data_IF_587883446792
#
_entry.id   IF_587883446792
#
_cell.length_a   1.000
_cell.length_b   1.000
_cell.length_c   1.000
_cell.angle_alpha   90.00
_cell.angle_beta   90.00
_cell.angle_gamma   90.00
#
_symmetry.space_group_name_H-M   'P 1'
#
loop_
_entity.id
_entity.type
_entity.pdbx_description
1 polymer ?
#
# COMPACT_ATOMS: atom_id res chain seq x y z
N UNK A 1 -10.83 1.66 -37.37
CA UNK A 1 -10.26 3.16 -37.92
C UNK A 1 -10.10 3.64 -36.86
N UNK A 2 -8.31 4.04 -37.33
CA UNK A 2 -7.60 4.75 -35.58
C UNK A 2 -7.73 6.21 -36.31
N UNK A 3 -8.03 6.89 -35.50
CA UNK A 3 -7.96 8.04 -35.71
C UNK A 3 -6.75 9.21 -35.54
N UNK A 4 -5.84 9.29 -36.23
CA UNK A 4 -4.66 9.96 -36.17
C UNK A 4 -4.98 11.50 -35.74
N UNK A 5 -4.44 11.88 -34.64
CA UNK A 5 -4.85 13.09 -34.08
C UNK A 5 -3.66 14.11 -34.75
N UNK A 6 -3.84 15.20 -34.84
CA UNK A 6 -3.80 16.27 -35.85
C UNK A 6 -2.66 17.13 -34.99
N UNK A 7 -2.85 17.28 -33.77
CA UNK A 7 -1.92 18.03 -32.76
C UNK A 7 -1.30 17.53 -31.56
N UNK A 8 -0.28 17.95 -31.76
CA UNK A 8 0.46 17.36 -30.35
C UNK A 8 0.40 18.21 -29.65
N UNK A 9 0.22 18.33 -27.93
CA UNK A 9 0.24 19.60 -27.30
C UNK A 9 1.62 20.45 -27.41
N UNK A 10 1.66 21.49 -27.30
CA UNK A 10 2.57 22.22 -26.97
C UNK A 10 3.28 21.68 -25.50
N UNK A 11 4.68 22.18 -25.26
CA UNK A 11 4.47 22.16 -23.70
C UNK A 11 4.67 23.62 -22.93
N UNK A 12 4.74 24.49 -23.77
CA UNK A 12 4.31 26.00 -23.00
C UNK A 12 3.07 26.46 -23.05
N UNK A 13 1.91 25.95 -23.74
CA UNK A 13 0.47 25.42 -23.44
C UNK A 13 -0.26 24.30 -22.24
N UNK A 14 0.40 23.57 -22.22
CA UNK A 14 0.09 22.50 -21.24
C UNK A 14 -0.26 23.13 -20.04
N UNK A 15 -1.20 23.72 -19.47
CA UNK A 15 -2.52 23.83 -18.43
C UNK A 15 -2.21 22.82 -17.35
N UNK A 16 -1.28 22.98 -16.41
CA UNK A 16 -0.93 22.43 -14.76
C UNK A 16 -1.53 23.70 -14.14
N UNK A 17 -3.17 22.83 -14.08
CA UNK A 17 -3.77 23.29 -13.06
C UNK A 17 -3.03 23.63 -11.53
N UNK A 18 -2.12 24.41 -11.24
CA UNK A 18 -1.72 23.79 -9.97
C UNK A 18 -2.05 24.55 -8.57
N UNK A 19 -3.22 24.88 -8.72
CA UNK A 19 -4.04 25.48 -8.13
C UNK A 19 -5.70 24.46 -7.16
N UNK A 20 -5.26 23.23 -7.96
CA UNK A 20 -6.49 22.02 -7.97
C UNK A 20 -6.44 21.30 -6.57
N UNK A 21 -7.41 20.85 -5.85
CA UNK A 21 -7.43 20.07 -4.79
C UNK A 21 -7.00 18.76 -5.06
N UNK A 22 -6.05 17.91 -4.22
CA UNK A 22 -5.73 16.05 -4.35
C UNK A 22 -7.17 15.58 -4.17
N UNK A 23 -7.06 14.66 -5.17
CA UNK A 23 -8.35 13.36 -5.21
C UNK A 23 -8.85 12.77 -4.26
N UNK A 24 -9.32 13.04 -2.81
CA UNK A 24 -9.62 12.55 -1.72
C UNK A 24 -9.67 10.68 -2.04
N UNK A 25 -10.27 10.14 -3.28
CA UNK A 25 -10.40 8.78 -3.92
C UNK A 25 -9.26 8.25 -4.35
N UNK A 26 -7.73 8.90 -4.34
CA UNK A 26 -6.67 8.84 -5.07
C UNK A 26 -6.13 7.64 -3.69
N UNK A 27 -5.51 6.30 -4.65
CA UNK A 27 -5.01 5.44 -3.38
C UNK A 27 -4.01 5.92 -2.59
N UNK A 28 -3.44 6.61 -2.76
CA UNK A 28 -2.21 6.93 -1.94
C UNK A 28 -2.81 8.21 -0.85
N UNK A 29 -3.93 8.68 -1.00
CA UNK A 29 -4.86 9.64 -0.48
C UNK A 29 -5.71 8.81 1.47
N UNK A 30 -6.14 8.03 0.38
CA UNK A 30 -6.59 6.82 1.34
C UNK A 30 -5.51 5.65 1.92
N UNK A 31 -4.38 5.82 1.67
CA UNK A 31 -3.28 4.78 2.12
C UNK A 31 -2.90 5.77 3.35
N UNK A 32 -2.45 7.35 2.93
CA UNK A 32 -2.20 7.96 4.17
C UNK A 32 -3.12 7.91 5.05
N UNK A 33 -4.23 7.95 4.77
CA UNK A 33 -5.22 8.21 5.96
C UNK A 33 -5.62 6.80 6.95
N UNK A 34 -5.46 5.42 6.31
CA UNK A 34 -5.05 4.35 7.12
C UNK A 34 -3.97 4.08 8.01
N UNK A 35 -2.59 4.86 8.00
CA UNK A 35 -1.72 4.68 8.58
C UNK A 35 -1.64 5.87 9.78
N UNK A 36 -1.69 5.29 10.96
CA UNK A 36 -1.76 6.05 12.02
C UNK A 36 -0.10 6.96 12.65
N UNK A 37 -0.10 7.53 11.41
CA UNK A 37 1.05 8.03 11.55
C UNK A 37 1.68 8.69 13.31
N UNK A 38 1.01 9.59 13.89
CA UNK A 38 0.81 9.86 15.59
C UNK A 38 1.45 8.91 16.11
N UNK A 39 1.80 7.56 16.04
CA UNK A 39 1.66 6.54 17.39
C UNK A 39 3.06 5.88 16.15
N UNK A 40 3.07 5.98 15.24
CA UNK A 40 3.80 5.60 14.01
C UNK A 40 5.57 6.28 14.53
N UNK A 41 5.02 7.55 14.52
CA UNK A 41 6.15 8.96 14.86
C UNK A 41 6.89 8.44 16.11
N UNK A 42 6.04 8.48 17.01
CA UNK A 42 6.64 8.26 18.48
C UNK A 42 7.28 7.16 19.00
N UNK A 43 6.92 6.28 18.51
CA UNK A 43 7.78 4.92 18.31
C UNK A 43 9.01 5.28 17.41
N UNK A 44 9.27 6.29 16.21
CA UNK A 44 10.11 6.25 15.71
C UNK A 44 11.15 7.06 16.40
N UNK A 45 10.45 8.04 17.10
CA UNK A 45 11.41 9.11 17.82
C UNK A 45 12.25 8.16 19.13
N UNK A 46 11.40 7.80 19.86
CA UNK A 46 12.48 7.09 20.72
C UNK A 46 13.62 6.23 20.24
N UNK A 47 13.75 5.92 19.26
CA UNK A 47 15.20 5.07 18.79
C UNK A 47 16.12 6.36 18.58
N UNK A 48 15.88 7.30 18.51
CA UNK A 48 16.31 8.87 18.77
C UNK A 48 17.01 9.39 20.10
N UNK A 49 17.95 8.46 20.60
CA UNK A 49 18.29 9.05 22.11
C UNK A 49 19.39 9.99 22.64
N UNK A 50 20.18 10.56 21.22
CA UNK A 50 21.07 11.39 21.60
C UNK A 50 21.40 12.48 20.47
N UNK A 51 21.10 13.64 21.42
CA UNK A 51 20.96 14.78 20.57
C UNK A 51 22.34 15.68 19.60
N UNK A 52 23.09 14.02 19.15
CA UNK A 52 24.31 14.27 18.40
C UNK A 52 24.39 14.16 17.04
N UNK A 53 23.98 14.80 16.30
CA UNK A 53 24.25 14.82 14.52
C UNK A 53 23.56 15.95 13.63
N UNK A 54 23.09 15.58 12.15
CA UNK A 54 21.89 16.26 11.78
C UNK A 54 20.52 15.36 12.44
N UNK A 55 20.30 16.51 11.95
CA UNK A 55 18.37 16.16 12.48
C UNK A 55 18.05 15.13 11.71
N UNK A 56 17.11 13.72 11.72
CA UNK A 56 16.17 12.84 11.29
C UNK A 56 15.48 13.52 10.72
N UNK A 57 15.41 13.02 9.48
CA UNK A 57 14.44 13.13 8.79
C UNK A 57 12.98 12.31 9.30
N UNK A 58 11.72 12.96 9.68
CA UNK A 58 10.19 12.39 9.86
C UNK A 58 10.06 11.09 9.22
N UNK A 59 9.28 10.41 10.63
CA UNK A 59 9.23 8.97 10.17
C UNK A 59 8.26 8.74 8.84
N UNK A 60 7.44 9.47 8.34
CA UNK A 60 6.29 9.53 7.57
C UNK A 60 7.08 9.07 6.03
N UNK A 61 8.13 10.09 5.66
CA UNK A 61 9.04 10.43 4.88
C UNK A 61 9.84 9.05 4.98
N UNK A 62 10.49 7.94 5.57
CA UNK A 62 10.92 7.53 5.78
C UNK A 62 10.53 6.05 5.52
N UNK A 63 9.28 5.95 6.00
CA UNK A 63 8.41 4.96 6.19
C UNK A 63 7.46 5.63 4.93
N UNK A 64 7.49 6.16 4.72
CA UNK A 64 6.47 6.41 2.98
C UNK A 64 7.24 6.08 2.29
N UNK A 65 8.40 6.31 1.69
CA UNK A 65 9.50 6.15 0.92
C UNK A 65 9.49 4.63 0.93
N UNK A 66 9.68 3.96 1.95
CA UNK A 66 9.66 2.29 1.73
C UNK A 66 8.59 2.09 1.22
N UNK A 67 6.95 2.05 1.76
CA UNK A 67 6.07 1.94 1.64
C UNK A 67 5.73 2.17 -0.21
N UNK A 68 6.09 3.02 -0.82
CA UNK A 68 6.19 3.64 -1.94
C UNK A 68 6.90 2.69 -2.98
N UNK A 69 8.13 2.30 -2.54
CA UNK A 69 9.00 1.50 -3.16
C UNK A 69 8.78 0.09 -3.16
N UNK A 70 8.38 -0.10 -2.52
CA UNK A 70 7.67 -1.89 -1.92
C UNK A 70 6.67 -1.98 -3.40
N UNK A 71 5.72 -0.87 -2.87
CA UNK A 71 4.46 -1.04 -4.22
C UNK A 71 4.93 -1.14 -5.34
N UNK A 72 5.50 -0.16 -5.98
CA UNK A 72 5.73 0.31 -7.19
C UNK A 72 7.37 -0.65 -7.53
N UNK A 73 7.89 -1.32 -6.82
CA UNK A 73 9.00 -2.41 -6.81
C UNK A 73 9.89 -1.83 -8.06
N UNK A 74 10.28 -0.58 -7.76
CA UNK A 74 11.15 0.26 -8.59
C UNK A 74 13.12 1.28 -7.98
N UNK A 75 13.73 1.27 -8.63
CA UNK A 75 15.08 1.54 -7.86
C UNK A 75 15.13 2.56 -6.97
N UNK A 76 15.97 2.91 -6.37
CA UNK A 76 16.30 4.21 -5.07
C UNK A 76 16.24 5.08 -6.10
N UNK A 77 16.69 5.66 -6.87
CA UNK A 77 17.16 6.54 -7.70
C UNK A 77 15.51 7.17 -8.80
N UNK A 78 14.76 5.95 -8.96
CA UNK A 78 14.03 6.11 -10.06
C UNK A 78 12.71 6.69 -8.95
N UNK A 79 12.65 6.43 -7.46
CA UNK A 79 11.48 6.47 -6.59
C UNK A 79 11.68 7.81 -6.34
N UNK A 80 12.89 8.45 -5.65
CA UNK A 80 13.05 10.14 -5.84
C UNK A 80 12.71 10.85 -6.70
N UNK A 81 12.80 10.70 -7.94
CA UNK A 81 12.47 10.91 -9.44
C UNK A 81 11.04 11.14 -9.15
N UNK A 82 10.79 10.15 -8.85
CA UNK A 82 8.70 9.74 -9.02
C UNK A 82 7.83 10.37 -7.85
N UNK A 83 8.36 10.62 -6.56
CA UNK A 83 7.55 11.68 -5.85
C UNK A 83 8.31 13.13 -6.22
N UNK A 84 9.36 13.59 -6.89
CA UNK A 84 9.34 14.77 -7.34
C UNK A 84 8.51 15.33 -8.56
N UNK A 85 7.91 14.23 -9.08
CA UNK A 85 6.95 14.21 -10.17
C UNK A 85 5.20 14.27 -9.69
N UNK A 86 5.41 13.30 -8.69
CA UNK A 86 3.86 13.32 -7.66
C UNK A 86 3.35 14.28 -6.59
N UNK A 87 2.20 14.89 -7.20
CA UNK A 87 1.82 15.45 -5.80
C UNK A 87 1.33 14.42 -4.75
N UNK A 88 0.91 13.55 -5.20
CA UNK A 88 0.00 12.89 -4.38
C UNK A 88 1.19 11.83 -3.61
N UNK A 89 1.88 11.49 -3.75
CA UNK A 89 3.26 10.69 -3.17
C UNK A 89 3.69 11.68 -2.28
N UNK A 90 4.02 13.57 -2.83
CA UNK A 90 4.57 14.05 -1.75
C UNK A 90 3.54 14.54 -0.71
N UNK A 91 2.40 14.51 -1.04
CA UNK A 91 0.92 14.50 0.53
C UNK A 91 1.36 13.13 1.02
N UNK A 92 0.94 12.32 0.57
CA UNK A 92 1.54 11.02 1.01
C UNK A 92 2.46 10.85 1.96
N UNK A 93 4.03 11.20 1.77
CA UNK A 93 5.16 11.19 2.37
C UNK A 93 4.87 12.95 3.72
N UNK A 94 3.83 13.66 3.60
CA UNK A 94 3.60 14.45 4.39
C UNK A 94 4.03 15.97 4.22
N UNK A 95 4.66 16.08 2.80
CA UNK A 95 4.48 17.50 2.25
C UNK A 95 3.47 18.12 2.37
N UNK A 96 3.27 19.64 2.59
CA UNK A 96 2.32 20.42 2.60
C UNK A 96 1.85 21.09 1.32
N UNK A 97 2.80 20.92 0.36
CA UNK A 97 2.33 21.44 -1.12
C UNK A 97 3.50 20.83 -1.99
N UNK A 98 3.49 21.02 -2.81
CA UNK A 98 3.82 20.20 -4.23
C UNK A 98 5.29 21.30 -4.67
N UNK A 99 6.33 20.43 -4.82
CA UNK A 99 7.81 21.01 -5.08
C UNK A 99 8.38 20.41 -5.69
N UNK A 100 8.67 21.17 -6.79
CA UNK A 100 9.59 20.07 -8.24
C UNK A 100 11.43 20.08 -7.48
N UNK A 101 11.57 19.74 -6.55
CA UNK A 101 12.94 19.32 -5.89
C UNK A 101 13.00 18.02 -5.51
N UNK A 102 13.75 17.29 -5.19
CA UNK A 102 14.27 16.03 -4.87
C UNK A 102 13.86 16.21 -3.32
N UNK A 103 12.97 15.31 -2.51
CA UNK A 103 12.62 15.08 -1.87
C UNK A 103 13.90 14.45 -0.32
N UNK A 104 14.94 14.00 -0.87
CA UNK A 104 16.19 13.12 -0.18
C UNK A 104 17.40 12.54 -1.03
N UNK A 105 18.55 12.65 -1.27
CA UNK A 105 19.45 11.98 -1.36
C UNK A 105 19.33 10.54 -2.00
N UNK A 106 18.89 9.76 -2.90
CA UNK A 106 18.52 8.33 -2.53
C UNK A 106 19.44 7.58 -2.48
N UNK A 107 21.06 7.66 -1.46
CA UNK A 107 21.52 7.30 -0.78
C UNK A 107 21.11 7.04 0.60
N UNK A 108 20.17 7.66 0.82
CA UNK A 108 19.56 7.95 2.36
C UNK A 108 18.26 6.78 2.68
N UNK A 109 17.64 5.93 1.27
CA UNK A 109 17.28 5.01 1.16
C UNK A 109 17.74 4.01 1.74
N UNK A 110 18.92 3.28 1.60
CA UNK A 110 19.49 2.46 2.38
C UNK A 110 19.47 2.67 4.27
N UNK A 111 19.96 3.79 4.61
CA UNK A 111 19.44 4.25 5.78
C UNK A 111 18.11 3.67 6.85
N UNK A 112 17.48 4.47 5.66
CA UNK A 112 16.13 3.93 5.90
C UNK A 112 15.41 2.60 6.78
N UNK A 113 16.21 1.81 5.38
CA UNK A 113 15.87 0.18 5.59
C UNK A 113 16.79 -0.11 6.79
N UNK A 114 17.55 0.30 7.09
CA UNK A 114 18.61 -0.04 8.30
C UNK A 114 17.60 0.32 9.55
N UNK A 115 17.22 1.41 9.86
CA UNK A 115 16.25 1.96 11.08
C UNK A 115 15.16 1.25 10.81
N UNK A 116 14.69 0.83 9.81
CA UNK A 116 12.90 0.80 10.04
C UNK A 116 13.18 -0.75 9.92
N UNK A 117 14.28 -1.57 10.12
CA UNK A 117 14.27 -3.29 9.68
C UNK A 117 13.66 -3.86 10.85
N UNK A 118 12.63 -4.74 10.30
CA UNK A 118 12.00 -5.93 11.77
C UNK A 118 11.35 -5.09 12.64
N UNK A 119 11.31 -5.03 13.62
CA UNK A 119 10.54 -4.84 15.00
C UNK A 119 9.41 -3.80 14.62
N UNK A 120 10.09 -2.45 14.28
CA UNK A 120 9.11 -1.34 13.85
C UNK A 120 8.37 -1.87 12.65
N UNK A 121 8.90 -2.06 11.68
CA UNK A 121 7.67 -2.78 10.46
C UNK A 121 6.64 -3.70 11.13
N UNK A 122 7.19 -4.78 11.89
CA UNK A 122 5.86 -5.66 12.59
C UNK A 122 4.86 -4.68 13.64
N UNK A 123 5.16 -4.07 14.16
CA UNK A 123 4.70 -3.00 15.60
C UNK A 123 3.88 -2.11 14.71
N UNK A 124 4.51 -1.33 13.57
CA UNK A 124 3.41 -0.78 12.39
C UNK A 124 2.13 -1.80 12.19
N UNK A 125 2.64 -2.91 11.12
CA UNK A 125 1.39 -3.38 11.04
C UNK A 125 0.63 -3.99 11.67
N UNK A 126 1.14 -3.90 13.31
CA UNK A 126 -0.03 -4.29 14.35
C UNK A 126 -0.56 -3.17 15.00
N UNK A 127 -0.51 -1.79 14.60
CA UNK A 127 -0.96 -0.98 14.83
C UNK A 127 -2.04 -0.15 14.05
N UNK A 128 -1.99 -0.75 12.80
CA UNK A 128 -3.02 -0.95 11.34
C UNK A 128 -4.14 -1.79 12.11
N UNK A 129 -3.66 -3.39 12.40
CA UNK A 129 -4.57 -4.22 12.31
C UNK A 129 -5.56 -3.78 13.77
N UNK A 130 -5.20 -3.05 14.54
CA UNK A 130 -5.63 -2.84 15.74
C UNK A 130 -6.79 -1.68 15.85
N UNK A 131 -6.54 -0.83 14.76
CA UNK A 131 -7.38 0.50 14.55
C UNK A 131 -8.70 -0.01 13.79
N UNK A 132 -8.02 -0.78 12.38
CA UNK A 132 -9.05 -1.52 11.99
C UNK A 132 -10.22 -2.57 12.88
N UNK A 133 -9.64 -2.66 14.11
CA UNK A 133 -10.95 -3.41 15.19
C UNK A 133 -11.27 -3.09 15.85
N UNK A 134 -10.66 -1.67 16.62
CA UNK A 134 -11.43 -0.56 17.35
C UNK A 134 -13.01 0.31 15.99
N UNK A 135 -12.66 0.66 14.88
CA UNK A 135 -13.30 1.32 13.67
C UNK A 135 -14.16 -0.25 13.68
N UNK A 136 -14.12 -1.40 13.90
CA UNK A 136 -15.34 -2.12 13.86
C UNK A 136 -16.09 -2.33 14.58
N UNK A 137 -15.37 -2.40 16.22
CA UNK A 137 -16.33 -2.33 17.19
C UNK A 137 -17.59 -0.89 17.62
N UNK A 138 -17.11 0.34 17.28
CA UNK A 138 -17.89 1.25 17.47
C UNK A 138 -18.93 1.52 16.36
N UNK A 139 -18.64 0.59 15.42
CA UNK A 139 -20.00 0.40 14.09
C UNK A 139 -21.43 -0.57 14.82
N UNK A 140 -21.17 -1.62 15.47
CA UNK A 140 -21.91 -2.33 15.70
C UNK A 140 -22.82 -2.22 17.51
N UNK A 141 -22.09 -1.03 17.94
CA UNK A 141 -22.77 -0.82 19.13
C UNK A 141 -24.21 0.32 18.58
N UNK A 142 -24.86 0.83 17.43
CA UNK A 142 -26.27 1.17 17.09
C UNK A 142 -27.20 0.43 16.01
N UNK A 143 -27.48 -0.32 16.83
CA UNK A 143 -28.61 -0.90 16.42
C UNK A 143 -29.91 -0.88 17.76
N UNK A 144 -31.00 -0.48 17.91
CA UNK A 144 -31.84 -1.19 19.00
C UNK A 144 -32.40 -2.37 18.95
N UNK A 145 -32.72 -3.01 20.17
CA UNK A 145 -33.24 -4.40 20.80
C UNK A 145 -34.32 -4.55 19.42
N UNK A 146 -34.51 -5.30 18.77
CA UNK A 146 -35.85 -6.18 18.13
C UNK A 146 -35.69 -7.41 18.72
N UNK A 147 -37.43 -7.64 18.83
CA UNK A 147 -37.22 -9.05 19.80
C UNK A 147 -37.59 -10.47 18.44
N UNK A 148 -37.47 -11.51 18.92
CA UNK A 148 -37.81 -12.56 18.68
C UNK A 148 -37.85 -12.64 17.10
N UNK A 149 -37.29 -14.20 16.73
CA UNK A 149 -37.97 -15.05 16.05
C UNK A 149 -36.82 -15.97 15.86
N UNK A 150 -36.54 -17.56 16.55
CA UNK A 150 -35.54 -18.14 16.01
C UNK A 150 -35.93 -18.87 14.17
N UNK A 151 -34.88 -19.17 13.85
CA UNK A 151 -34.67 -20.64 13.02
C UNK A 151 -33.56 -21.10 13.19
N UNK A 152 -33.36 -22.60 13.24
CA UNK A 152 -32.34 -23.60 13.58
C UNK A 152 -31.54 -23.99 12.06
N UNK A 153 -30.51 -23.63 11.67
CA UNK A 153 -29.63 -23.83 10.51
C UNK A 153 -29.34 -24.81 10.56
N UNK A 154 -30.20 -25.91 9.90
CA UNK A 154 -29.35 -27.29 9.36
C UNK A 154 -28.79 -27.65 8.10
N UNK A 155 -27.31 -27.12 8.20
CA UNK A 155 -26.79 -27.34 7.43
C UNK A 155 -26.08 -28.89 6.98
N UNK A 156 -26.85 -28.99 5.70
CA UNK A 156 -26.37 -30.28 5.17
C UNK A 156 -25.06 -30.01 4.54
N UNK A 157 -24.26 -31.15 4.83
CA UNK A 157 -22.76 -31.28 4.73
C UNK A 157 -22.57 -32.35 3.31
N UNK A 158 -22.07 -31.22 2.62
CA UNK A 158 -21.82 -32.35 0.91
C UNK A 158 -19.88 -32.19 1.24
N UNK A 159 -19.69 -33.57 1.00
CA UNK A 159 -18.62 -34.15 1.05
C UNK A 159 -17.98 -34.52 -0.21
N UNK A 160 -17.07 -34.23 -1.01
CA UNK A 160 -17.14 -34.68 -2.25
C UNK A 160 -15.33 -34.87 -1.85
N UNK A 161 -15.47 -36.62 -2.00
CA UNK A 161 -13.53 -37.36 -1.50
C UNK A 161 -13.94 -37.88 -2.88
N UNK A 162 -13.72 -37.48 -4.09
CA UNK A 162 -13.13 -38.06 -5.00
C UNK A 162 -11.62 -38.33 -4.95
N UNK A 163 -11.62 -39.72 -4.06
CA UNK A 163 -10.59 -40.72 -4.53
C UNK A 163 -10.80 -41.17 -5.77
N UNK A 164 -8.85 -41.15 -6.75
CA UNK A 164 -9.06 -41.70 -7.85
C UNK A 164 -7.87 -43.42 -7.60
N UNK A 165 -9.19 -44.16 -8.21
CA UNK A 165 -8.81 -45.13 -7.99
C UNK A 165 -7.78 -45.67 -9.30
N UNK A 166 -6.61 -46.56 -8.52
CA UNK A 166 -5.85 -46.98 -9.54
C UNK A 166 -5.93 -48.14 -10.19
N UNK A 167 -5.97 -47.87 -11.67
CA UNK A 167 -6.83 -48.90 -12.57
C UNK A 167 -5.59 -49.29 -13.83
N UNK A 168 -4.91 -50.30 -13.03
CA UNK A 168 -4.20 -50.93 -14.22
C UNK A 168 -4.82 -50.98 -15.80
N UNK A 169 -3.89 -50.39 -16.96
CA UNK A 169 -4.12 -50.67 -18.10
C UNK A 169 -3.08 -51.60 -18.87
N UNK A 170 -3.15 -52.57 -19.46
CA UNK A 170 -2.40 -53.67 -20.17
C UNK A 170 -2.59 -53.42 -21.75
N UNK A 171 -1.87 -53.31 -22.57
CA UNK A 171 -1.75 -53.82 -24.10
C UNK A 171 -1.42 -52.50 -24.96
N UNK A 172 0.17 -53.10 -24.80
CA UNK A 172 0.30 -52.74 -26.43
C UNK A 172 -0.55 -52.45 -27.67
N UNK A 173 -0.33 -51.54 -28.54
CA UNK A 173 -0.10 -51.82 -30.20
C UNK A 173 0.46 -50.68 -30.29
N UNK A 174 1.70 -50.48 -31.77
CA UNK A 174 1.89 -49.42 -32.48
C UNK A 174 1.80 -50.07 -33.45
N UNK A 175 1.43 -48.88 -34.14
CA UNK A 175 1.69 -48.91 -35.75
C UNK A 175 1.88 -48.05 -36.55
N UNK A 176 2.65 -47.45 -36.63
CA UNK A 176 3.28 -46.37 -37.70
C UNK A 176 3.19 -46.91 -39.43
N UNK A 177 2.37 -45.64 -40.07
CA UNK A 177 2.70 -45.83 -41.76
C UNK A 177 1.94 -43.91 -42.04
N UNK A 178 3.69 -43.63 -42.15
CA UNK A 178 3.74 -42.44 -43.04
C UNK A 178 5.39 -42.79 -43.69
#
# INVERSE_FOLDING_TARGET
MYRIPEKVPEFEKFDMVFGGKLNRQNRWVILAELIPWDKVEEKYAALFVTNNGRPALPVRVALGALIVKEKKKISDEELVEDIRESPYLQYFLGYEGYKDELPFDPSMMVHFRKRLSGNILKEVNALILEREKEEKKEHDDHEPPERDSGDKNNGTLIVDASCAPKGHAISARCDPFG
#
